data_IF_366745074496
#
_entry.id   IF_366745074496
#
_cell.length_a   1.000
_cell.length_b   1.000
_cell.length_c   1.000
_cell.angle_alpha   90.00
_cell.angle_beta   90.00
_cell.angle_gamma   90.00
#
_symmetry.space_group_name_H-M   'P 1'
#
loop_
_entity.id
_entity.type
_entity.pdbx_description
1 polymer ?
#
# COMPACT_ATOMS: atom_id res chain seq x y z
N UNK A 1 0.57 9.84 9.94
CA UNK A 1 -0.47 10.60 10.34
C UNK A 1 -0.37 10.59 12.21
N UNK A 2 -0.44 11.71 12.50
CA UNK A 2 0.04 11.92 14.12
C UNK A 2 -1.35 12.04 14.72
N UNK A 3 -2.76 12.20 14.35
CA UNK A 3 -3.97 12.55 14.44
C UNK A 3 -5.18 11.24 14.50
N UNK A 4 -5.06 10.55 13.34
CA UNK A 4 -6.02 9.30 13.32
C UNK A 4 -4.51 7.84 13.72
N UNK A 5 -5.09 7.61 14.98
CA UNK A 5 -4.84 5.79 15.20
C UNK A 5 -5.93 5.09 14.95
N UNK A 6 -5.45 4.54 13.43
CA UNK A 6 -6.33 3.31 13.30
C UNK A 6 -5.64 2.43 13.94
N UNK A 7 -6.34 1.57 14.77
CA UNK A 7 -6.48 0.25 15.37
C UNK A 7 -5.67 -0.90 14.39
N UNK A 8 -4.53 -1.07 14.84
CA UNK A 8 -3.95 -1.87 13.45
C UNK A 8 -3.88 -3.65 14.50
N UNK A 9 -4.14 -3.58 15.68
CA UNK A 9 -4.56 -4.68 16.53
C UNK A 9 -5.16 -6.13 16.16
N UNK A 10 -6.17 -5.39 15.42
CA UNK A 10 -7.07 -6.40 14.42
C UNK A 10 -6.45 -7.10 13.01
N UNK A 11 -6.31 -6.14 12.44
CA UNK A 11 -5.46 -6.35 11.46
C UNK A 11 -4.04 -7.24 11.16
N UNK A 12 -3.08 -6.92 12.47
CA UNK A 12 -1.77 -7.50 12.82
C UNK A 12 -2.45 -9.42 12.88
N UNK A 13 -3.51 -9.79 13.23
CA UNK A 13 -4.17 -11.08 13.15
C UNK A 13 -4.31 -11.69 12.09
N UNK A 14 -4.51 -10.71 10.78
CA UNK A 14 -4.38 -11.56 9.24
C UNK A 14 -3.27 -10.77 8.72
N UNK A 15 -1.76 -10.98 8.76
CA UNK A 15 -0.96 -10.36 8.14
C UNK A 15 -1.00 -10.25 5.95
N UNK A 16 -1.94 -10.62 5.64
CA UNK A 16 -1.92 -10.52 4.57
C UNK A 16 -2.46 -9.32 3.93
N UNK A 17 -4.03 -8.72 4.80
CA UNK A 17 -4.91 -7.82 5.22
C UNK A 17 -4.26 -6.75 5.61
N UNK A 18 -2.90 -7.16 6.44
CA UNK A 18 -2.08 -6.05 7.55
C UNK A 18 -0.88 -5.23 6.06
N UNK A 19 -0.51 -6.65 5.26
CA UNK A 19 0.44 -5.76 4.08
C UNK A 19 -0.72 -5.42 2.99
N UNK A 20 -1.83 -5.58 2.34
CA UNK A 20 -2.13 -4.89 1.64
C UNK A 20 -2.92 -2.99 2.50
N UNK A 21 -3.24 -3.13 3.41
CA UNK A 21 -3.54 -1.89 4.22
C UNK A 21 -2.35 -0.94 4.25
N UNK A 22 -1.29 -1.93 4.37
CA UNK A 22 -0.19 -0.89 4.71
C UNK A 22 0.47 -0.55 3.59
N UNK A 23 0.30 -1.10 2.46
CA UNK A 23 0.80 -0.91 1.04
C UNK A 23 -0.04 0.39 0.56
N UNK A 24 -1.80 0.52 0.98
CA UNK A 24 -2.37 1.44 0.68
C UNK A 24 -2.12 3.10 1.24
N UNK A 25 -2.07 2.69 2.55
CA UNK A 25 -1.29 3.79 3.02
C UNK A 25 -0.37 4.49 2.71
N UNK A 26 0.80 3.76 2.40
CA UNK A 26 1.78 4.31 1.43
C UNK A 26 2.13 4.76 0.82
N UNK A 27 1.09 4.10 -0.33
CA UNK A 27 1.02 4.58 -1.42
C UNK A 27 -0.06 5.89 -1.64
N UNK A 28 -0.87 5.97 -1.16
CA UNK A 28 -1.77 7.26 -1.34
C UNK A 28 -1.10 8.16 -0.50
N UNK A 29 -0.90 8.28 1.40
CA UNK A 29 -0.68 8.94 1.70
C UNK A 29 0.79 9.04 1.93
N UNK A 30 1.57 8.92 1.54
CA UNK A 30 3.10 8.52 1.58
C UNK A 30 3.57 7.32 2.30
N UNK A 31 5.16 7.77 2.22
CA UNK A 31 6.03 6.37 2.71
C UNK A 31 6.48 6.25 3.95
N UNK A 32 6.08 7.46 4.83
CA UNK A 32 6.97 8.07 5.62
C UNK A 32 8.53 7.76 6.01
N UNK A 33 9.28 8.27 4.96
CA UNK A 33 10.85 7.35 5.41
C UNK A 33 10.68 6.19 5.06
N UNK A 34 10.08 5.16 5.10
CA UNK A 34 10.22 3.88 4.37
C UNK A 34 10.38 3.65 3.01
N UNK A 35 10.86 2.55 2.68
CA UNK A 35 10.51 2.63 1.03
C UNK A 35 10.08 1.65 0.83
N UNK A 36 9.14 1.40 -0.19
CA UNK A 36 8.11 1.00 -1.02
C UNK A 36 8.58 -0.64 -1.08
N UNK A 37 8.23 -1.80 -0.85
CA UNK A 37 8.53 -2.86 -1.30
C UNK A 37 8.01 -3.40 -2.60
N UNK A 38 8.42 -3.24 -3.78
CA UNK A 38 8.06 -3.46 -5.23
C UNK A 38 7.34 -5.12 -5.04
N UNK A 39 8.15 -5.85 -5.08
CA UNK A 39 7.41 -7.69 -4.76
C UNK A 39 6.09 -7.51 -4.37
N UNK A 40 6.33 -6.61 -3.15
CA UNK A 40 4.89 -6.71 -2.30
C UNK A 40 3.89 -5.95 -2.89
N UNK A 41 4.15 -5.18 -3.53
CA UNK A 41 3.62 -4.08 -4.10
C UNK A 41 2.63 -4.77 -5.91
N UNK A 42 3.85 -5.82 -6.49
CA UNK A 42 3.48 -6.26 -7.32
C UNK A 42 1.97 -7.51 -7.12
N UNK A 43 2.36 -8.24 -5.97
CA UNK A 43 1.64 -9.95 -5.41
C UNK A 43 0.51 -9.19 -5.14
N UNK A 44 0.43 -7.62 -4.61
CA UNK A 44 -0.90 -7.54 -4.57
C UNK A 44 -1.39 -6.19 -5.11
N UNK A 45 -1.03 -5.73 -6.35
CA UNK A 45 -1.47 -4.97 -7.28
C UNK A 45 -3.40 -5.09 -7.22
N UNK A 46 -3.30 -6.29 -8.18
CA UNK A 46 -5.37 -6.49 -7.59
C UNK A 46 -5.80 -5.79 -6.68
N UNK A 47 -5.47 -6.46 -5.41
CA UNK A 47 -6.11 -5.95 -4.54
C UNK A 47 -6.10 -5.08 -3.55
N UNK A 48 -4.91 -4.13 -3.95
CA UNK A 48 -5.13 -2.74 -3.30
C UNK A 48 -5.66 -1.60 -4.12
N UNK A 49 -6.59 -0.48 -3.22
CA UNK A 49 -7.12 0.62 -3.30
C UNK A 49 -5.90 1.71 -3.77
N UNK A 50 -6.13 2.12 -4.52
CA UNK A 50 -4.94 3.50 -5.30
C UNK A 50 -5.52 4.37 -5.84
N UNK A 51 -5.92 5.65 -5.51
CA UNK A 51 -6.11 6.17 -6.01
C UNK A 51 -5.57 6.48 -7.83
N UNK A 52 -6.21 6.77 -8.87
CA UNK A 52 -6.60 6.59 -9.96
C UNK A 52 -4.79 7.27 -10.62
N UNK A 53 -4.59 8.29 -10.16
CA UNK A 53 -3.10 9.33 -10.40
C UNK A 53 -2.01 8.38 -10.58
N UNK A 54 -2.05 7.87 -8.98
CA UNK A 54 -0.72 7.13 -8.57
C UNK A 54 -1.01 5.69 -9.11
N UNK A 55 -2.14 5.11 -9.12
CA UNK A 55 -2.35 3.75 -10.19
C UNK A 55 -1.59 4.08 -11.11
N UNK A 56 -2.18 4.46 -12.42
CA UNK A 56 -1.56 5.36 -13.67
C UNK A 56 0.09 5.17 -13.76
N UNK A 57 0.84 6.34 -12.64
CA UNK A 57 2.37 6.51 -12.20
C UNK A 57 2.78 5.24 -12.55
N UNK A 58 2.40 4.69 -10.99
CA UNK A 58 3.22 3.14 -10.31
C UNK A 58 3.05 2.09 -11.75
N UNK A 59 2.09 2.09 -12.37
CA UNK A 59 2.14 1.06 -13.49
C UNK A 59 3.02 1.60 -14.62
N UNK A 60 3.28 2.77 -14.70
CA UNK A 60 4.27 3.43 -15.79
C UNK A 60 5.97 2.61 -15.33
N UNK A 61 5.80 2.96 -13.80
CA UNK A 61 7.12 2.70 -13.55
C UNK A 61 7.61 1.22 -13.63
N UNK A 62 6.28 0.32 -12.79
CA UNK A 62 6.86 -0.72 -12.57
C UNK A 62 6.77 -1.99 -13.55
N UNK A 63 6.23 -1.68 -14.95
CA UNK A 63 6.08 -2.23 -16.35
C UNK A 63 5.05 -3.55 -15.95
N UNK A 64 4.34 -3.29 -15.15
CA UNK A 64 2.96 -3.97 -15.16
C UNK A 64 2.08 -4.03 -15.90
N UNK A 65 1.75 -5.09 -16.73
CA UNK A 65 0.99 -4.69 -17.94
C UNK A 65 -1.07 -4.86 -17.37
#
# INVERSE_FOLDING_TARGET
MRNWSTDTTELEKNPEQYAIWKLEQMVNFGLQGEKLNRQLLEKYWDKIVIDSSRRKYLRHILDVS
#
